data_IF_035574221440
#
_entry.id   IF_035574221440
#
_cell.length_a   1.000
_cell.length_b   1.000
_cell.length_c   1.000
_cell.angle_alpha   90.00
_cell.angle_beta   90.00
_cell.angle_gamma   90.00
#
_symmetry.space_group_name_H-M   'P 1'
#
loop_
_entity.id
_entity.type
_entity.pdbx_description
1 polymer ?
#
# COMPACT_ATOMS: atom_id res chain seq x y z
N UNK A 1 19.56 -1.09 0.21
CA UNK A 1 20.01 -2.21 0.96
C UNK A 1 20.88 -2.46 2.07
N UNK A 2 20.76 -2.96 2.80
CA UNK A 2 21.98 -3.52 4.17
C UNK A 2 23.22 -4.31 3.55
N UNK A 3 23.10 -5.01 1.96
CA UNK A 3 23.56 -5.35 0.99
C UNK A 3 24.53 -4.31 0.26
N UNK A 4 24.31 -3.09 0.10
CA UNK A 4 25.29 -2.09 -0.61
C UNK A 4 25.83 -1.35 0.16
N UNK A 5 25.82 -1.58 1.85
CA UNK A 5 26.86 -1.10 2.82
C UNK A 5 27.70 -2.57 2.76
N UNK A 6 27.71 -3.21 2.46
CA UNK A 6 28.64 -4.41 2.49
C UNK A 6 29.05 -4.77 1.06
N UNK A 7 30.41 -4.25 0.67
CA UNK A 7 30.75 -4.62 -0.56
C UNK A 7 31.45 -6.49 -0.72
N UNK A 8 30.65 -7.02 -0.89
CA UNK A 8 30.42 -8.51 -0.43
C UNK A 8 31.61 -9.06 -1.30
N UNK A 9 32.64 -9.13 -0.48
CA UNK A 9 34.21 -9.96 -1.00
C UNK A 9 33.50 -11.70 -1.06
N UNK A 10 32.78 -11.88 -1.44
CA UNK A 10 32.55 -13.21 -2.06
C UNK A 10 31.79 -13.42 -3.37
N UNK A 11 31.87 -11.98 -4.21
CA UNK A 11 30.93 -12.48 -5.53
C UNK A 11 31.60 -10.78 -6.39
N UNK A 12 32.64 -11.43 -7.39
CA UNK A 12 32.98 -10.78 -8.53
C UNK A 12 31.84 -10.21 -9.44
N UNK A 13 31.33 -11.04 -9.14
CA UNK A 13 29.69 -10.66 -10.47
C UNK A 13 28.87 -10.10 -10.33
N UNK A 14 28.31 -9.94 -8.82
CA UNK A 14 26.89 -9.05 -8.16
C UNK A 14 27.90 -8.20 -7.22
N UNK A 15 27.31 -6.59 -7.78
CA UNK A 15 27.48 -5.16 -7.02
C UNK A 15 25.83 -4.97 -6.18
N UNK A 16 25.91 -4.66 -4.99
CA UNK A 16 25.12 -3.50 -4.63
C UNK A 16 25.23 -2.15 -4.42
N UNK A 17 24.40 -1.52 -4.58
CA UNK A 17 24.44 0.28 -4.96
C UNK A 17 23.74 0.63 -3.76
N UNK A 18 23.90 1.37 -3.23
CA UNK A 18 23.21 2.68 -2.26
C UNK A 18 22.34 3.26 -3.64
N UNK A 19 21.53 4.71 -2.99
CA UNK A 19 20.99 5.39 -3.52
C UNK A 19 21.66 6.54 -3.95
N UNK A 20 22.83 6.98 -3.47
CA UNK A 20 23.44 8.04 -3.35
C UNK A 20 24.64 7.64 -4.83
N UNK A 21 25.11 5.87 -4.96
CA UNK A 21 26.08 5.62 -5.63
C UNK A 21 25.20 5.29 -7.06
N UNK A 22 24.17 4.53 -6.85
CA UNK A 22 23.59 4.61 -8.10
C UNK A 22 23.14 5.48 -8.87
N UNK A 23 22.51 6.75 -8.13
CA UNK A 23 22.12 8.00 -8.61
C UNK A 23 23.72 8.44 -9.48
N UNK A 24 24.81 8.73 -8.74
CA UNK A 24 26.19 9.27 -9.27
C UNK A 24 26.43 8.31 -10.86
N UNK A 25 26.02 7.12 -10.85
CA UNK A 25 26.45 6.29 -11.87
C UNK A 25 25.58 6.32 -12.87
N UNK A 26 24.08 6.92 -12.57
CA UNK A 26 22.91 7.26 -13.62
C UNK A 26 23.27 8.76 -14.09
N UNK A 27 23.85 9.76 -13.37
CA UNK A 27 23.96 10.46 -13.75
C UNK A 27 25.05 10.85 -14.71
N UNK A 28 26.29 10.49 -13.74
CA UNK A 28 27.28 10.42 -14.63
C UNK A 28 27.49 9.51 -16.41
N UNK A 29 26.40 8.99 -16.73
CA UNK A 29 25.95 8.00 -17.49
C UNK A 29 25.11 8.58 -18.73
N UNK A 30 25.17 10.47 -18.33
CA UNK A 30 24.50 10.78 -19.11
C UNK A 30 23.01 11.35 -18.66
N UNK A 31 21.95 10.64 -18.16
CA UNK A 31 20.70 10.98 -17.78
C UNK A 31 20.97 12.45 -16.79
N UNK A 32 19.59 13.20 -17.07
CA UNK A 32 19.58 14.67 -16.18
C UNK A 32 19.11 14.45 -15.16
N UNK A 33 17.68 13.63 -15.10
CA UNK A 33 16.50 13.65 -13.88
C UNK A 33 16.77 11.79 -13.70
N UNK A 34 16.88 12.01 -12.71
CA UNK A 34 16.13 10.30 -11.37
C UNK A 34 15.76 10.47 -10.90
N UNK A 35 14.65 9.62 -10.69
CA UNK A 35 13.30 9.49 -9.72
C UNK A 35 13.43 7.80 -9.01
N UNK A 36 13.33 8.28 -7.84
CA UNK A 36 13.33 6.44 -6.76
C UNK A 36 12.16 6.10 -6.74
N UNK A 37 11.87 4.88 -6.75
CA UNK A 37 11.07 4.27 -6.06
C UNK A 37 11.47 2.51 -5.52
N UNK A 38 10.67 2.46 -4.38
CA UNK A 38 11.17 1.53 -3.52
C UNK A 38 10.31 0.12 -3.63
N UNK A 39 10.68 -0.53 -4.02
CA UNK A 39 9.76 -1.87 -3.62
C UNK A 39 9.86 -3.10 -2.82
N UNK A 40 8.91 -3.60 -2.20
CA UNK A 40 8.53 -3.82 -0.77
C UNK A 40 8.28 -5.41 -1.28
N UNK A 41 8.38 -6.46 -1.03
CA UNK A 41 9.77 -6.60 0.12
C UNK A 41 10.88 -6.25 -0.84
N UNK A 42 10.74 -7.10 -2.12
CA UNK A 42 12.09 -6.37 -2.75
C UNK A 42 11.41 -6.14 -4.30
N UNK A 43 12.42 -6.40 -5.57
CA UNK A 43 12.43 -5.88 -6.61
C UNK A 43 11.11 -7.35 -7.27
N UNK A 44 11.75 -8.36 -7.08
CA UNK A 44 11.47 -9.39 -7.45
C UNK A 44 9.68 -10.15 -7.55
N UNK A 45 9.28 -9.34 -6.42
CA UNK A 45 7.50 -9.68 -6.31
C UNK A 45 7.49 -8.57 -4.88
N UNK A 46 7.22 -7.62 -5.59
CA UNK A 46 6.77 -6.62 -4.94
C UNK A 46 5.39 -6.44 -4.65
N UNK A 47 5.10 -6.39 -3.71
CA UNK A 47 3.56 -6.28 -3.11
C UNK A 47 3.21 -4.81 -2.98
N UNK A 48 3.83 -3.61 -2.43
CA UNK A 48 3.86 -2.09 -2.55
C UNK A 48 5.04 -1.18 -3.13
N UNK A 49 5.19 -0.79 -3.87
CA UNK A 49 6.09 0.29 -4.45
C UNK A 49 6.02 1.80 -3.49
N UNK A 50 6.57 1.64 -2.98
CA UNK A 50 6.67 3.50 -2.62
C UNK A 50 7.30 4.05 -3.62
N UNK A 51 7.16 5.73 -3.73
CA UNK A 51 7.79 6.61 -4.17
C UNK A 51 8.74 7.15 -3.39
N UNK A 52 9.82 8.35 -3.41
CA UNK A 52 10.57 9.08 -2.90
C UNK A 52 9.79 10.43 -2.56
N UNK A 53 8.83 10.75 -3.00
CA UNK A 53 8.02 11.51 -2.92
C UNK A 53 6.97 11.06 -2.09
N UNK A 54 6.68 10.30 -1.69
CA UNK A 54 5.36 9.51 -1.17
C UNK A 54 6.01 8.03 -0.51
N UNK A 55 7.11 8.27 1.02
CA UNK A 55 7.52 7.41 1.61
C UNK A 55 6.42 6.51 2.52
N UNK A 56 6.57 5.19 2.87
CA UNK A 56 5.77 4.77 3.59
C UNK A 56 5.42 5.39 5.44
N UNK A 57 4.34 5.30 5.71
CA UNK A 57 3.96 6.31 6.58
C UNK A 57 3.75 5.39 8.07
N UNK A 58 4.12 5.35 9.09
CA UNK A 58 4.60 4.60 10.74
C UNK A 58 2.84 3.68 10.59
N UNK A 59 3.02 2.15 10.80
CA UNK A 59 2.27 1.27 10.47
C UNK A 59 1.79 0.78 9.35
N UNK A 60 2.09 1.77 8.34
CA UNK A 60 1.56 1.12 7.12
C UNK A 60 2.41 -0.28 6.22
N UNK A 61 3.19 -0.34 7.16
CA UNK A 61 4.09 -1.86 7.15
C UNK A 61 3.69 -2.83 8.18
N UNK A 62 3.16 -2.50 8.80
CA UNK A 62 2.93 -3.53 10.59
C UNK A 62 2.29 -5.22 9.78
N UNK A 63 1.50 -5.39 8.35
CA UNK A 63 0.75 -5.95 8.33
C UNK A 63 1.92 -6.96 7.02
N UNK A 64 2.61 -6.29 6.87
CA UNK A 64 3.60 -7.21 5.81
C UNK A 64 4.55 -7.96 6.21
N UNK A 65 4.08 -9.22 5.49
CA UNK A 65 4.86 -10.71 5.67
C UNK A 65 6.03 -10.58 4.67
N UNK A 66 7.34 -10.47 4.99
CA UNK A 66 8.47 -10.89 3.80
C UNK A 66 8.00 -12.07 2.96
N UNK A 67 7.92 -12.64 1.78
CA UNK A 67 7.78 -13.63 1.00
C UNK A 67 9.19 -14.61 2.05
N UNK A 68 9.91 -14.40 2.76
CA UNK A 68 11.08 -15.17 3.23
C UNK A 68 11.05 -15.33 4.62
N UNK A 69 9.95 -14.77 5.17
CA UNK A 69 9.42 -15.05 6.82
C UNK A 69 8.43 -16.56 6.86
N UNK A 70 8.61 -17.13 6.20
CA UNK A 70 7.42 -18.39 6.35
C UNK A 70 7.79 -19.27 6.54
N UNK A 71 9.89 -19.38 6.19
CA UNK A 71 10.15 -20.66 6.77
C UNK A 71 11.71 -20.22 8.33
N UNK A 72 11.24 -19.09 9.02
CA UNK A 72 12.59 -18.66 9.59
C UNK A 72 12.20 -18.95 11.18
N UNK A 73 12.54 -20.28 11.63
CA UNK A 73 12.88 -20.00 12.98
C UNK A 73 14.43 -19.83 12.92
N UNK A 74 15.07 -19.29 12.48
CA UNK A 74 16.38 -18.54 12.46
C UNK A 74 16.61 -17.14 12.41
N UNK A 75 15.24 -16.35 12.25
CA UNK A 75 15.55 -14.69 12.35
C UNK A 75 15.61 -14.11 13.89
N UNK A 76 16.57 -12.90 14.03
CA UNK A 76 17.16 -12.64 15.20
C UNK A 76 15.37 -11.99 15.70
N UNK A 77 14.97 -11.15 14.36
CA UNK A 77 14.01 -9.80 14.52
C UNK A 77 13.07 -10.30 13.02
N UNK A 78 11.86 -10.27 13.07
CA UNK A 78 11.28 -9.47 12.47
C UNK A 78 11.31 -8.14 12.03
N UNK A 79 11.71 -8.13 10.38
CA UNK A 79 11.79 -6.96 9.46
C UNK A 79 10.53 -6.08 9.89
N UNK A 80 9.29 -6.69 9.77
CA UNK A 80 8.40 -5.35 9.78
C UNK A 80 8.29 -4.71 11.18
N UNK A 81 9.36 -5.09 12.56
CA UNK A 81 9.06 -3.95 13.15
C UNK A 81 10.43 -3.09 13.13
N UNK A 82 11.40 -3.72 12.44
CA UNK A 82 12.17 -2.31 12.04
C UNK A 82 12.17 -1.05 11.33
N UNK A 83 10.90 -1.55 10.37
CA UNK A 83 10.16 -0.18 9.38
C UNK A 83 9.90 0.84 10.29
N UNK A 84 8.80 0.33 11.19
CA UNK A 84 8.93 1.31 11.96
C UNK A 84 9.49 2.37 12.43
N UNK A 85 10.75 2.06 13.47
CA UNK A 85 11.77 2.94 13.50
C UNK A 85 12.45 3.46 12.47
N UNK A 86 12.81 2.95 11.36
CA UNK A 86 13.48 3.57 10.04
C UNK A 86 12.02 4.81 9.54
N UNK A 87 11.38 4.07 9.74
CA UNK A 87 10.08 5.42 9.20
C UNK A 87 9.79 6.59 9.90
N UNK A 88 10.23 6.26 11.67
CA UNK A 88 10.32 7.52 12.70
C UNK A 88 11.77 8.26 12.51
N UNK A 89 12.83 7.49 12.04
CA UNK A 89 13.80 8.85 12.30
C UNK A 89 14.17 8.46 10.78
N UNK A 90 13.55 8.79 9.47
CA UNK A 90 13.61 9.09 8.26
C UNK A 90 14.68 7.97 7.81
N UNK A 91 15.12 7.29 8.39
CA UNK A 91 15.78 6.21 7.51
C UNK A 91 15.57 5.10 6.45
N UNK A 92 14.09 5.47 6.19
CA UNK A 92 13.94 3.97 5.22
C UNK A 92 14.57 4.16 4.10
N UNK A 93 14.59 5.12 3.17
CA UNK A 93 15.22 5.36 1.96
C UNK A 93 16.35 4.85 2.05
N UNK A 94 17.19 4.60 3.20
CA UNK A 94 18.72 4.09 2.78
C UNK A 94 18.72 3.07 3.12
N UNK A 95 17.47 2.41 4.23
CA UNK A 95 17.35 0.96 4.39
C UNK A 95 16.53 -0.01 3.30
N UNK A 96 15.93 0.73 2.18
CA UNK A 96 15.40 0.56 1.57
C UNK A 96 15.92 -0.95 0.68
N UNK A 97 15.30 -2.06 0.58
CA UNK A 97 15.87 -3.56 0.18
C UNK A 97 16.02 -3.09 -1.30
N UNK A 98 15.53 -2.41 -2.22
CA UNK A 98 15.34 -2.35 -3.77
C UNK A 98 15.07 -1.06 -3.91
N UNK A 99 15.40 -1.16 -5.59
CA UNK A 99 14.90 0.45 -5.90
C UNK A 99 15.18 -0.14 -7.13
N UNK A 100 13.49 0.63 -7.81
CA UNK A 100 13.09 1.12 -9.03
C UNK A 100 13.52 2.14 -9.14
N UNK A 101 13.97 2.54 -10.65
CA UNK A 101 14.49 3.99 -11.24
C UNK A 101 13.82 4.64 -12.16
N UNK A 102 13.07 5.62 -12.31
CA UNK A 102 12.77 6.34 -13.75
C UNK A 102 14.34 7.49 -13.75
N UNK A 103 14.21 7.34 -15.06
CA UNK A 103 15.29 8.18 -15.35
C UNK A 103 15.79 9.38 -17.09
N UNK A 104 15.67 10.04 -17.23
CA UNK A 104 15.65 11.17 -18.49
C UNK A 104 16.57 11.22 -18.89
N UNK A 105 16.61 11.66 -20.07
CA UNK A 105 18.24 12.56 -20.96
C UNK A 105 17.11 13.66 -20.90
N UNK A 106 16.39 13.89 -21.06
CA UNK A 106 15.17 15.21 -21.77
C UNK A 106 14.71 15.79 -20.14
N UNK A 107 14.55 17.27 -19.84
CA UNK A 107 13.38 17.34 -18.90
C UNK A 107 11.96 17.06 -18.67
N UNK A 108 12.35 15.36 -18.94
CA UNK A 108 10.83 14.85 -18.83
C UNK A 108 10.30 14.69 -17.08
N UNK A 109 8.80 15.41 -16.89
CA UNK A 109 8.47 15.01 -15.66
C UNK A 109 8.24 13.56 -15.33
N UNK A 110 9.12 13.25 -14.06
CA UNK A 110 9.01 11.80 -13.65
C UNK A 110 8.55 11.94 -12.34
N UNK A 111 8.57 10.59 -12.24
CA UNK A 111 7.47 10.67 -10.39
C UNK A 111 5.31 10.85 -10.56
N UNK A 112 5.38 10.10 -11.48
CA UNK A 112 4.12 10.37 -11.92
C UNK A 112 3.26 9.52 -10.91
N UNK A 113 3.80 8.77 -10.66
CA UNK A 113 3.11 7.59 -9.61
C UNK A 113 3.47 7.76 -8.32
N UNK A 114 2.81 7.59 -7.14
CA UNK A 114 3.10 7.92 -5.86
C UNK A 114 3.23 6.88 -5.25
N UNK A 115 2.40 5.88 -5.56
CA UNK A 115 2.63 4.49 -4.95
C UNK A 115 1.74 3.54 -5.84
N UNK A 116 2.21 2.57 -5.52
CA UNK A 116 1.54 1.12 -6.57
C UNK A 116 1.58 -0.12 -5.37
N UNK A 117 0.49 -0.81 -5.59
CA UNK A 117 0.31 -2.23 -4.93
C UNK A 117 -0.25 -3.33 -5.81
N UNK A 118 0.56 -4.51 -5.62
CA UNK A 118 -0.01 -5.68 -6.58
C UNK A 118 -0.22 -6.54 -4.90
N UNK A 119 -0.70 -7.49 -5.75
CA UNK A 119 -1.15 -9.52 -4.98
C UNK A 119 -0.60 -10.17 -5.92
N UNK A 120 0.78 -10.44 -5.92
CA UNK A 120 1.31 -11.43 -6.82
C UNK A 120 0.67 -12.65 -6.11
N UNK A 121 0.57 -13.09 -5.13
CA UNK A 121 0.26 -14.58 -4.79
C UNK A 121 -1.49 -14.86 -4.86
N UNK A 122 -2.07 -13.83 -5.81
CA UNK A 122 -3.75 -13.98 -5.79
C UNK A 122 -4.08 -14.70 -6.92
N UNK A 123 -4.70 -15.37 -6.97
CA UNK A 123 -5.20 -16.20 -8.10
C UNK A 123 -5.26 -15.28 -9.45
N UNK A 124 -4.74 -15.22 -10.70
CA UNK A 124 -4.64 -14.65 -11.99
C UNK A 124 -6.08 -13.93 -12.27
N UNK A 125 -7.34 -14.34 -11.82
CA UNK A 125 -8.77 -13.90 -11.87
C UNK A 125 -8.75 -12.51 -11.09
N UNK A 126 -8.11 -12.27 -10.09
CA UNK A 126 -8.12 -11.51 -8.84
C UNK A 126 -6.96 -10.61 -8.81
N UNK A 127 -6.31 -11.34 -9.77
CA UNK A 127 -4.34 -10.10 -10.12
C UNK A 127 -4.46 -8.66 -10.31
N UNK A 128 -4.82 -8.00 -9.77
CA UNK A 128 -4.86 -6.05 -9.90
C UNK A 128 -3.70 -5.54 -9.40
N UNK A 129 -3.67 -4.76 -10.65
CA UNK A 129 -2.48 -3.83 -9.73
C UNK A 129 -2.79 -2.19 -9.74
N UNK A 130 -2.91 -1.49 -8.51
CA UNK A 130 -3.78 -0.05 -8.08
C UNK A 130 -2.43 0.63 -8.01
N UNK A 131 -2.58 1.61 -8.86
CA UNK A 131 -1.21 2.80 -8.88
C UNK A 131 -2.53 4.10 -8.19
N UNK A 132 -1.61 4.70 -7.44
CA UNK A 132 -2.05 6.08 -6.75
C UNK A 132 -1.13 7.34 -7.51
N UNK A 133 -1.98 8.37 -7.97
CA UNK A 133 -1.19 9.61 -8.25
C UNK A 133 -1.86 10.89 -7.61
N UNK A 134 -1.16 11.66 -7.53
CA UNK A 134 -1.46 12.76 -6.45
C UNK A 134 -2.65 13.46 -7.90
N UNK A 135 -2.43 13.52 -9.42
CA UNK A 135 -2.95 13.88 -10.12
C UNK A 135 -4.13 13.38 -10.67
N UNK A 136 -4.05 11.74 -10.77
CA UNK A 136 -4.71 11.32 -11.26
C UNK A 136 -5.73 10.15 -10.35
N UNK A 137 -5.31 10.37 -9.10
CA UNK A 137 -6.28 9.61 -8.32
C UNK A 137 -5.84 8.14 -8.61
N UNK A 138 -6.89 7.35 -7.80
CA UNK A 138 -6.38 5.66 -7.51
C UNK A 138 -6.97 5.33 -9.15
N UNK A 139 -5.75 4.24 -9.93
CA UNK A 139 -6.41 3.44 -11.10
C UNK A 139 -6.27 2.27 -10.70
N UNK A 140 -6.95 1.30 -11.18
CA UNK A 140 -6.40 -0.41 -10.97
C UNK A 140 -6.32 -1.45 -12.34
N UNK A 141 -5.51 -1.01 -12.66
CA UNK A 141 -5.05 -2.05 -13.62
C UNK A 141 -5.09 -3.39 -14.19
N UNK A 142 -6.19 -4.54 -14.68
CA UNK A 142 -6.20 -5.66 -14.65
C UNK A 142 -5.74 -6.41 -15.71
N UNK A 143 -5.56 -7.59 -15.86
CA UNK A 143 -5.16 -8.11 -16.74
C UNK A 143 -6.59 -8.87 -17.53
N UNK A 144 -5.85 -9.54 -19.03
CA UNK A 144 -7.08 -10.75 -19.54
C UNK A 144 -8.09 -11.26 -18.75
N UNK A 145 -7.62 -11.89 -17.60
CA UNK A 145 -8.00 -12.53 -16.56
C UNK A 145 -8.89 -11.96 -15.96
N UNK A 146 -8.53 -11.48 -15.44
CA UNK A 146 -8.84 -10.12 -14.12
C UNK A 146 -9.92 -9.04 -14.10
N UNK A 147 -10.32 -8.80 -15.62
CA UNK A 147 -10.69 -7.72 -16.27
C UNK A 147 -12.14 -7.49 -15.64
N UNK A 148 -13.06 -8.70 -15.69
CA UNK A 148 -14.56 -8.85 -14.94
C UNK A 148 -14.75 -8.68 -13.15
N UNK A 149 -12.78 -8.58 -12.75
CA UNK A 149 -13.29 -7.66 -11.50
C UNK A 149 -13.56 -6.34 -11.17
N UNK A 150 -12.78 -5.59 -12.58
CA UNK A 150 -12.73 -4.27 -12.60
C UNK A 150 -14.61 -3.95 -12.84
N UNK A 151 -15.36 -4.74 -13.12
CA UNK A 151 -16.39 -4.11 -13.71
C UNK A 151 -17.57 -4.54 -12.51
N UNK A 152 -17.18 -5.90 -11.56
CA UNK A 152 -17.78 -6.10 -10.28
C UNK A 152 -17.50 -5.42 -9.44
N UNK A 153 -16.33 -4.30 -9.40
CA UNK A 153 -15.91 -3.32 -8.48
C UNK A 153 -16.82 -1.69 -8.95
N UNK A 154 -17.00 -1.80 -10.35
CA UNK A 154 -17.94 -0.52 -10.65
C UNK A 154 -18.89 -0.52 -10.63
N UNK A 155 -19.62 -1.64 -10.64
CA UNK A 155 -20.83 -2.07 -10.31
C UNK A 155 -21.33 -2.06 -9.06
N UNK A 156 -20.64 -2.68 -8.29
CA UNK A 156 -20.92 -2.61 -6.45
C UNK A 156 -20.59 -0.92 -6.14
N UNK A 157 -19.66 -0.05 -6.42
CA UNK A 157 -19.17 1.13 -6.17
C UNK A 157 -20.69 1.66 -6.46
N UNK A 158 -21.17 1.61 -7.60
CA UNK A 158 -22.52 2.59 -7.82
C UNK A 158 -23.90 2.11 -7.33
N UNK A 159 -24.10 0.67 -6.52
CA UNK A 159 -24.74 -0.21 -5.76
C UNK A 159 -25.07 0.66 -4.82
N UNK A 160 -23.65 0.71 -3.99
CA UNK A 160 -23.41 1.46 -2.92
C UNK A 160 -24.13 2.76 -2.79
N UNK A 161 -23.63 3.85 -4.29
CA UNK A 161 -24.00 4.92 -4.15
C UNK A 161 -25.45 5.47 -3.87
N UNK A 162 -26.17 4.25 -4.84
CA UNK A 162 -27.69 4.04 -4.97
C UNK A 162 -28.33 3.87 -3.56
N UNK A 163 -27.69 3.47 -2.81
CA UNK A 163 -27.95 3.60 -0.98
C UNK A 163 -27.94 4.46 -0.35
N UNK A 164 -27.42 5.75 -0.95
CA UNK A 164 -26.91 7.09 -0.19
C UNK A 164 -25.48 6.58 0.58
N UNK A 165 -24.64 5.75 0.29
CA UNK A 165 -23.57 5.71 0.69
C UNK A 165 -22.04 6.14 0.26
N UNK A 166 -21.52 7.14 0.61
CA UNK A 166 -20.47 8.16 0.18
C UNK A 166 -19.62 7.00 -0.39
N UNK A 167 -19.53 6.85 -2.00
CA UNK A 167 -18.51 6.26 -2.74
C UNK A 167 -17.92 6.75 -3.94
N UNK A 168 -16.41 7.10 -3.72
CA UNK A 168 -15.49 7.13 -5.10
C UNK A 168 -16.13 7.35 -6.26
N UNK A 169 -15.99 8.22 -7.34
CA UNK A 169 -17.08 8.25 -8.72
C UNK A 169 -15.79 7.04 -9.37
N UNK A 170 -16.24 6.35 -9.81
CA UNK A 170 -15.32 5.15 -10.83
C UNK A 170 -15.94 5.36 -12.38
N UNK A 171 -14.77 5.10 -13.32
CA UNK A 171 -15.11 5.11 -14.45
C UNK A 171 -14.02 4.06 -15.08
N UNK A 172 -14.97 3.12 -15.72
CA UNK A 172 -13.62 1.74 -16.74
C UNK A 172 -13.54 2.83 -18.27
N UNK A 173 -12.12 2.13 -18.17
CA UNK A 173 -11.77 2.11 -19.74
C UNK A 173 -10.75 1.30 -20.11
N UNK A 174 -11.27 0.13 -21.49
CA UNK A 174 -11.09 -1.00 -21.46
C UNK A 174 -10.47 -2.12 -20.20
N UNK A 175 -9.05 -2.20 -19.98
CA UNK A 175 -8.62 -3.00 -18.60
C UNK A 175 -8.47 -2.16 -17.74
N UNK A 176 -8.68 -0.79 -17.67
CA UNK A 176 -8.52 0.37 -16.53
C UNK A 176 -9.51 0.60 -15.98
N UNK A 177 -10.04 0.82 -14.35
CA UNK A 177 -10.91 1.47 -13.75
C UNK A 177 -10.25 2.95 -12.67
N UNK A 178 -10.84 3.36 -12.99
CA UNK A 178 -10.03 4.94 -12.57
C UNK A 178 -11.05 5.19 -11.41
N UNK A 179 -10.32 6.12 -10.13
CA UNK A 179 -11.41 6.83 -9.47
C UNK A 179 -10.38 7.68 -8.33
N UNK A 180 -11.16 8.59 -8.17
CA UNK A 180 -11.19 9.78 -7.52
C UNK A 180 -10.11 9.35 -6.16
N UNK A 181 -9.87 10.31 -5.82
CA UNK A 181 -8.94 10.33 -4.10
C UNK A 181 -10.15 10.83 -3.13
N UNK A 182 -10.62 10.38 -1.99
CA UNK A 182 -11.32 10.56 -1.31
C UNK A 182 -10.15 11.32 -0.35
N UNK A 183 -10.45 12.20 -0.10
CA UNK A 183 -9.68 13.03 1.68
C UNK A 183 -10.32 12.55 2.55
N UNK A 184 -10.08 12.53 3.49
CA UNK A 184 -10.39 12.03 4.85
C UNK A 184 -9.24 11.48 5.52
N UNK A 185 -9.53 10.93 7.04
CA UNK A 185 -9.00 10.06 8.05
C UNK A 185 -9.45 9.17 7.50
N UNK A 186 -8.47 8.17 7.73
CA UNK A 186 -8.24 6.20 7.86
C UNK A 186 -9.46 5.90 9.24
N UNK A 187 -10.49 4.62 8.67
CA UNK A 187 -11.06 4.30 9.73
C UNK A 187 -9.76 4.19 11.07
N UNK A 188 -8.62 2.96 10.06
CA UNK A 188 -7.35 2.66 11.11
C UNK A 188 -6.79 3.59 11.84
N UNK A 189 -6.58 5.11 11.44
CA UNK A 189 -6.15 6.07 11.72
C UNK A 189 -7.48 6.39 13.32
N UNK A 190 -8.59 6.84 12.84
CA UNK A 190 -9.77 7.18 13.90
C UNK A 190 -9.57 5.94 14.97
N UNK A 191 -9.35 4.91 14.61
CA UNK A 191 -9.04 4.02 15.86
C UNK A 191 -8.38 4.34 17.11
N UNK A 192 -6.89 4.01 16.24
CA UNK A 192 -5.71 4.25 16.43
C UNK A 192 -5.61 5.47 17.82
N UNK A 193 -6.71 6.82 17.08
CA UNK A 193 -6.19 7.94 17.93
C UNK A 193 -7.02 7.76 18.76
N UNK A 194 -8.26 7.52 18.55
CA UNK A 194 -9.47 7.16 19.53
C UNK A 194 -8.92 6.39 20.84
N UNK A 195 -8.14 5.14 20.84
CA UNK A 195 -7.55 4.41 21.38
C UNK A 195 -6.47 4.45 22.23
N UNK A 196 -5.46 5.96 21.72
CA UNK A 196 -4.67 6.63 22.62
C UNK A 196 -5.18 7.56 23.44
N UNK A 197 -6.64 7.85 23.25
CA UNK A 197 -7.10 8.90 24.13
C UNK A 197 -7.42 8.09 25.55
N UNK A 198 -7.48 6.38 25.77
CA UNK A 198 -7.44 5.80 26.89
C UNK A 198 -9.24 5.78 27.41
N UNK A 199 -10.11 6.33 26.35
CA UNK A 199 -11.32 6.58 27.13
C UNK A 199 -12.41 5.39 25.78
N UNK A 200 -12.87 4.16 26.20
CA UNK A 200 -13.43 3.09 25.38
C UNK A 200 -14.94 3.90 24.75
N UNK A 201 -15.33 4.76 25.40
CA UNK A 201 -16.42 5.50 24.69
C UNK A 201 -16.20 6.04 23.45
N UNK A 202 -14.66 6.79 22.97
CA UNK A 202 -14.70 6.87 21.77
C UNK A 202 -14.54 6.11 20.37
N UNK A 203 -13.60 4.86 21.29
CA UNK A 203 -13.51 3.90 20.33
C UNK A 203 -15.38 3.54 19.45
N UNK A 204 -16.10 3.02 20.82
CA UNK A 204 -17.58 2.57 20.62
C UNK A 204 -18.23 3.83 19.45
N UNK A 205 -17.90 4.72 19.90
CA UNK A 205 -18.58 5.93 18.96
C UNK A 205 -18.55 5.46 17.59
N UNK A 206 -16.78 5.68 17.16
CA UNK A 206 -16.42 5.77 15.92
C UNK A 206 -17.06 4.49 15.41
N UNK A 207 -17.08 3.00 16.10
CA UNK A 207 -17.57 1.74 15.56
C UNK A 207 -19.47 2.03 15.65
N UNK A 208 -20.01 2.33 16.30
CA UNK A 208 -21.57 2.41 16.04
C UNK A 208 -21.79 3.66 14.45
N UNK A 209 -20.97 4.48 14.66
CA UNK A 209 -20.97 5.30 12.89
C UNK A 209 -20.75 4.65 12.44
N UNK A 210 -19.42 3.53 12.00
CA UNK A 210 -19.53 2.58 11.20
C UNK A 210 -20.80 1.46 10.43
N UNK A 211 -21.24 1.28 11.97
CA UNK A 211 -22.26 0.21 11.94
C UNK A 211 -23.48 0.46 11.47
N UNK A 212 -24.30 1.79 11.68
CA UNK A 212 -25.04 2.73 10.95
C UNK A 212 -24.87 3.11 9.55
N UNK A 213 -23.68 3.04 9.01
CA UNK A 213 -23.41 3.04 7.72
C UNK A 213 -23.09 1.99 7.06
N UNK A 214 -22.90 0.79 7.85
CA UNK A 214 -22.59 -0.61 7.28
C UNK A 214 -24.72 -0.93 6.88
N UNK A 215 -25.05 -0.88 7.85
CA UNK A 215 -26.73 -0.94 8.09
C UNK A 215 -27.40 -0.21 6.44
N UNK A 216 -27.25 0.49 6.97
CA UNK A 216 -27.93 1.35 4.60
C UNK A 216 -27.75 0.58 4.28
N UNK A 217 -26.29 -0.25 4.20
CA UNK A 217 -26.07 -1.30 2.59
C UNK A 217 -26.64 -2.08 2.66
N UNK A 218 -27.13 -2.92 3.37
CA UNK A 218 -28.21 -4.33 3.96
C UNK A 218 -28.95 -4.41 3.85
N UNK A 219 -29.67 -5.50 2.97
CA UNK A 219 -31.12 -5.33 3.55
C UNK A 219 -31.60 -6.57 4.44
N UNK A 220 -30.31 -7.44 5.06
CA UNK A 220 -30.36 -7.80 6.22
C UNK A 220 -29.64 -7.52 7.71
N UNK A 221 -30.78 -6.57 8.45
CA UNK A 221 -29.99 -5.98 9.66
C UNK A 221 -30.01 -7.10 10.72
N UNK A 222 -30.68 -8.44 11.10
CA UNK A 222 -30.29 -9.14 11.89
C UNK A 222 -28.80 -10.38 12.04
N UNK A 223 -28.54 -10.51 10.84
CA UNK A 223 -27.47 -10.87 10.73
C UNK A 223 -26.28 -10.26 11.02
N UNK A 224 -26.12 -8.67 10.36
CA UNK A 224 -25.31 -7.86 11.06
C UNK A 224 -25.70 -7.46 12.61
N UNK A 225 -26.53 -7.41 13.36
CA UNK A 225 -26.84 -7.05 14.44
C UNK A 225 -25.69 -8.21 15.14
N UNK A 226 -26.23 -9.20 14.87
CA UNK A 226 -25.09 -10.42 15.60
C UNK A 226 -24.12 -10.74 15.68
N UNK A 227 -23.15 -10.08 14.45
CA UNK A 227 -21.81 -9.80 13.95
C UNK A 227 -21.35 -8.88 15.04
N UNK A 228 -22.17 -7.40 15.15
CA UNK A 228 -20.93 -6.46 15.93
C UNK A 228 -21.53 -6.57 17.01
N UNK A 229 -22.70 -7.74 17.65
CA UNK A 229 -22.72 -7.35 19.25
C UNK A 229 -21.15 -8.45 19.38
N UNK A 230 -21.68 -9.71 18.88
CA UNK A 230 -20.22 -10.83 19.12
C UNK A 230 -18.57 -9.96 18.95
N UNK A 231 -18.56 -8.61 18.07
CA UNK A 231 -17.55 -8.01 18.13
C UNK A 231 -17.14 -7.08 19.08
N UNK A 232 -18.09 -6.17 19.59
CA UNK A 232 -18.82 -5.53 20.94
C UNK A 232 -17.97 -6.45 22.31
N UNK A 233 -18.33 -7.98 21.97
CA UNK A 233 -17.92 -8.31 23.49
C UNK A 233 -16.46 -8.90 23.66
N UNK A 234 -15.85 -9.28 22.37
CA UNK A 234 -14.82 -9.41 22.57
C UNK A 234 -13.55 -8.74 22.55
N UNK A 235 -14.00 -7.38 22.77
CA UNK A 235 -13.33 -6.01 22.65
C UNK A 235 -13.26 -5.44 24.55
N UNK A 236 -14.06 -6.67 24.93
CA UNK A 236 -14.11 -6.24 26.91
C UNK A 236 -13.46 -6.98 27.50
N UNK A 237 -12.59 -8.34 26.88
CA UNK A 237 -11.87 -8.73 27.27
C UNK A 237 -10.19 -8.25 27.51
#
# INVERSE_FOLDING_TARGET
PFDGINNYKFSNIARTFSKAELNSIIMASGFKNTYFYYPLPDYKMPQVIYSEKYLPKNGSLDNWAPYYSINNNSMISDEEHIYNDLIENNMFEFFANSFLVECSINNNELGTIDYAVSSPFRNSEFNIITTHSYKNGFCKTATDKSVNLLYTIDANHKALSLRDLHTCKTNINGNTLTSETITGTSLTQLLIDAYKTGVADNVYHILDKLYDEIKKSSDSSEKLNSIFNSTKELTLD
#
